data_IF_680023233490
#
_entry.id   IF_680023233490
#
_cell.length_a   1.000
_cell.length_b   1.000
_cell.length_c   1.000
_cell.angle_alpha   90.00
_cell.angle_beta   90.00
_cell.angle_gamma   90.00
#
_symmetry.space_group_name_H-M   'P 1'
#
loop_
_entity.id
_entity.type
_entity.pdbx_description
1 polymer ?
#
# COMPACT_ATOMS: atom_id res chain seq x y z
N UNK A 1 -25.98 4.85 -28.61
CA UNK A 1 -26.35 4.12 -27.70
C UNK A 1 -25.07 3.43 -27.40
N UNK A 2 -23.98 2.85 -28.10
CA UNK A 2 -22.78 2.46 -27.63
C UNK A 2 -21.72 3.05 -26.56
N UNK A 3 -21.71 4.68 -27.05
CA UNK A 3 -20.86 5.24 -26.77
C UNK A 3 -21.23 5.48 -25.08
N UNK A 4 -22.58 5.58 -24.91
CA UNK A 4 -22.64 5.89 -23.66
C UNK A 4 -22.19 4.92 -22.28
N UNK A 5 -22.66 3.43 -22.53
CA UNK A 5 -22.50 2.27 -22.27
C UNK A 5 -20.77 2.42 -21.97
N UNK A 6 -20.05 2.81 -22.72
CA UNK A 6 -18.53 3.02 -22.75
C UNK A 6 -17.91 3.53 -21.86
N UNK A 7 -18.58 4.91 -21.93
CA UNK A 7 -18.15 6.60 -21.08
C UNK A 7 -18.26 5.96 -19.20
N UNK A 8 -19.57 4.96 -19.27
CA UNK A 8 -19.83 4.57 -17.97
C UNK A 8 -18.59 3.47 -17.49
N UNK A 9 -18.55 2.75 -17.95
CA UNK A 9 -17.28 1.49 -17.98
C UNK A 9 -16.25 2.15 -17.86
N UNK A 10 -15.52 3.45 -18.65
CA UNK A 10 -14.44 3.73 -18.27
C UNK A 10 -14.81 4.80 -17.08
N UNK A 11 -15.56 5.12 -16.31
CA UNK A 11 -15.49 6.59 -15.23
C UNK A 11 -15.40 5.09 -14.13
N UNK A 12 -15.80 3.96 -14.33
CA UNK A 12 -15.95 2.87 -13.45
C UNK A 12 -14.48 2.42 -13.03
N UNK A 13 -14.02 1.89 -14.23
CA UNK A 13 -12.27 1.61 -14.31
C UNK A 13 -11.99 2.61 -13.92
N UNK A 14 -11.82 3.91 -13.69
CA UNK A 14 -11.20 5.16 -13.49
C UNK A 14 -11.41 4.79 -11.76
N UNK A 15 -12.53 5.02 -11.73
CA UNK A 15 -12.75 5.38 -10.31
C UNK A 15 -12.09 3.81 -8.85
N UNK A 16 -11.96 2.79 -9.84
CA UNK A 16 -11.75 1.81 -9.09
C UNK A 16 -9.97 1.34 -9.31
N UNK A 17 -9.72 2.16 -9.84
CA UNK A 17 -8.19 2.68 -10.13
C UNK A 17 -7.59 4.12 -9.07
N UNK A 18 -8.33 4.59 -9.11
CA UNK A 18 -8.08 5.41 -8.22
C UNK A 18 -8.71 5.39 -6.69
N UNK A 19 -9.32 4.35 -6.89
CA UNK A 19 -9.46 4.08 -5.01
C UNK A 19 -8.21 2.81 -4.92
N UNK A 20 -7.93 2.23 -5.54
CA UNK A 20 -6.83 1.24 -5.55
C UNK A 20 -5.26 1.95 -5.17
N UNK A 21 -5.15 3.49 -5.53
CA UNK A 21 -4.26 4.22 -5.90
C UNK A 21 -4.27 4.92 -4.90
N UNK A 22 -5.43 5.69 -3.83
CA UNK A 22 -5.38 6.37 -2.60
C UNK A 22 -5.22 5.59 -1.38
N UNK A 23 -4.78 4.45 -1.22
CA UNK A 23 -4.35 4.14 -0.64
C UNK A 23 -2.60 4.45 -0.60
N UNK A 24 -2.14 4.81 -1.12
CA UNK A 24 -0.76 5.06 -1.70
C UNK A 24 -0.46 6.35 -0.51
N UNK A 25 -1.11 7.48 -0.72
CA UNK A 25 -0.83 8.65 0.09
C UNK A 25 -1.38 9.02 1.26
N UNK A 26 -2.20 7.72 2.24
CA UNK A 26 -2.26 7.78 3.60
C UNK A 26 -1.72 6.44 4.27
N UNK A 27 -0.41 6.09 4.12
CA UNK A 27 0.59 5.03 4.07
C UNK A 27 0.44 5.26 5.93
N UNK A 28 -0.24 4.40 6.89
CA UNK A 28 0.02 4.67 8.19
C UNK A 28 0.45 3.36 8.56
N UNK A 29 1.76 3.84 8.57
CA UNK A 29 2.92 2.26 9.28
C UNK A 29 3.02 2.27 10.63
N UNK A 30 2.79 0.95 11.45
CA UNK A 30 2.58 0.35 12.65
C UNK A 30 3.62 -0.84 12.66
N UNK A 31 4.43 -0.33 14.16
CA UNK A 31 5.10 -1.03 14.08
C UNK A 31 4.47 -2.86 14.76
N UNK A 32 5.12 -3.59 14.35
CA UNK A 32 4.76 -5.21 15.01
C UNK A 32 6.02 -5.24 15.35
N UNK A 33 5.93 -5.55 16.99
CA UNK A 33 7.16 -6.35 17.54
C UNK A 33 7.28 -7.69 17.48
N UNK A 34 6.46 -8.58 17.60
CA UNK A 34 6.08 -10.01 17.12
C UNK A 34 6.67 -10.42 15.82
N UNK A 35 6.82 -9.77 14.79
CA UNK A 35 7.29 -10.30 13.88
C UNK A 35 8.91 -9.90 13.51
N UNK A 36 9.71 -9.32 14.97
CA UNK A 36 10.93 -8.16 14.27
C UNK A 36 11.91 -9.88 14.27
N UNK A 37 12.56 -9.68 13.43
CA UNK A 37 13.65 -10.73 13.22
C UNK A 37 15.11 -9.63 13.96
N UNK A 38 15.78 -10.32 15.17
CA UNK A 38 16.74 -9.50 15.30
C UNK A 38 17.17 -8.35 16.01
N UNK A 39 17.66 -7.69 14.76
CA UNK A 39 18.24 -6.27 14.38
C UNK A 39 17.04 -5.75 13.46
N UNK A 40 16.02 -6.29 13.04
CA UNK A 40 15.22 -5.50 11.64
C UNK A 40 13.64 -5.68 12.64
N UNK A 41 12.81 -4.61 12.74
CA UNK A 41 11.87 -3.96 13.13
C UNK A 41 10.89 -4.31 12.45
N UNK A 42 9.89 -4.93 12.31
CA UNK A 42 9.08 -5.32 11.32
C UNK A 42 7.53 -4.00 11.21
N UNK A 43 7.47 -3.49 10.36
CA UNK A 43 6.86 -2.76 10.38
C UNK A 43 4.95 -2.81 9.26
N UNK A 44 4.01 -2.81 9.79
CA UNK A 44 2.63 -3.06 8.43
C UNK A 44 2.26 -1.80 8.36
N UNK A 45 1.48 -1.49 6.92
CA UNK A 45 0.94 -0.69 6.46
C UNK A 45 -0.93 -0.84 6.82
N UNK A 46 -1.34 -0.23 7.95
CA UNK A 46 -2.88 -0.64 8.40
C UNK A 46 -3.21 -0.09 6.92
N UNK A 47 -3.25 1.12 6.26
CA UNK A 47 -4.07 1.60 5.18
C UNK A 47 -4.23 0.25 4.10
N UNK A 48 -2.48 0.34 3.29
CA UNK A 48 -2.33 -0.42 2.11
C UNK A 48 -2.15 -2.20 2.37
N UNK A 49 -1.38 -2.62 3.54
CA UNK A 49 -1.29 -3.81 3.67
C UNK A 49 0.20 -4.11 3.70
N UNK A 50 0.75 -3.01 3.06
CA UNK A 50 2.33 -2.91 2.73
C UNK A 50 3.11 -3.68 4.22
N UNK A 51 4.03 -4.75 3.96
CA UNK A 51 5.04 -5.06 4.84
C UNK A 51 6.57 -4.49 4.98
N UNK A 52 7.43 -3.81 6.08
CA UNK A 52 8.29 -3.74 5.42
C UNK A 52 9.42 -3.81 6.70
N UNK A 53 11.10 -4.79 6.59
CA UNK A 53 11.77 -5.01 7.67
C UNK A 53 12.91 -3.46 8.15
N UNK A 54 13.06 -3.30 8.63
CA UNK A 54 13.60 -1.62 8.87
C UNK A 54 14.87 -1.97 10.32
N UNK A 55 16.20 -1.58 10.32
CA UNK A 55 16.73 -1.04 11.46
C UNK A 55 16.45 0.02 12.03
N UNK A 56 15.85 0.74 11.39
CA UNK A 56 15.47 2.49 11.63
C UNK A 56 14.65 2.62 11.53
N UNK A 57 13.34 3.38 12.27
CA UNK A 57 12.44 4.32 12.32
C UNK A 57 11.61 3.40 11.17
N UNK A 58 10.05 3.94 11.43
CA UNK A 58 9.28 3.68 10.24
C UNK A 58 9.43 4.32 8.92
N UNK A 59 9.03 3.45 7.69
CA UNK A 59 8.94 4.46 6.54
C UNK A 59 8.41 5.67 6.15
N UNK A 60 8.95 6.46 5.94
CA UNK A 60 8.65 7.96 5.26
C UNK A 60 7.68 7.61 4.16
N UNK A 61 7.89 6.61 3.15
CA UNK A 61 6.96 6.68 1.54
C UNK A 61 6.16 5.43 2.07
N UNK A 62 5.30 5.29 1.54
CA UNK A 62 4.27 4.40 1.38
C UNK A 62 4.72 3.04 0.44
N UNK A 63 5.00 1.67 0.43
CA UNK A 63 5.58 0.66 0.00
C UNK A 63 4.58 -0.50 -0.60
N UNK A 64 3.42 -0.06 -1.26
CA UNK A 64 2.50 -0.32 -1.66
C UNK A 64 3.03 -0.95 -3.52
N UNK A 65 2.71 -2.85 -3.28
CA UNK A 65 3.62 -2.71 -4.52
C UNK A 65 5.07 -2.50 -5.12
N UNK A 66 5.89 -2.65 -3.67
CA UNK A 66 7.30 -3.05 -3.82
C UNK A 66 7.64 -4.22 -2.89
N UNK A 67 8.23 -5.37 -3.33
CA UNK A 67 8.64 -6.54 -3.53
C UNK A 67 9.15 -6.54 -1.65
N UNK A 68 8.31 -7.54 -0.96
CA UNK A 68 8.71 -7.66 0.54
C UNK A 68 10.02 -7.30 0.65
N UNK A 69 10.76 -5.91 1.30
CA UNK A 69 12.13 -5.93 1.31
C UNK A 69 12.25 -6.54 2.84
N UNK A 70 12.73 -7.77 2.61
CA UNK A 70 13.44 -8.87 3.67
C UNK A 70 13.85 -9.94 3.09
N UNK A 71 15.40 -9.72 2.97
CA UNK A 71 15.93 -10.24 1.88
C UNK A 71 15.56 -10.37 0.22
#
# INVERSE_FOLDING_TARGET
>A
MPLFIAFVIAVIVVAIVARRNAGIRQCRWREDRAGSKGALVKYNCINCGAEAFRSTGKPDRCLSGQPKSGL
#
